data_IF_940267385902
#
_entry.id   IF_940267385902
#
_cell.length_a   1.000
_cell.length_b   1.000
_cell.length_c   1.000
_cell.angle_alpha   90.00
_cell.angle_beta   90.00
_cell.angle_gamma   90.00
#
_symmetry.space_group_name_H-M   'P 1'
#
loop_
_entity.id
_entity.type
_entity.pdbx_description
1 polymer ?
#
# COMPACT_ATOMS: atom_id res chain seq x y z
N UNK A 1 9.77 -2.85 -3.51
CA UNK A 1 9.30 -1.29 -3.26
C UNK A 1 10.39 -0.51 -4.10
N UNK A 2 10.28 0.04 -5.16
CA UNK A 2 11.25 1.12 -5.53
C UNK A 2 11.04 2.54 -5.10
N UNK A 3 12.14 3.41 -5.25
CA UNK A 3 12.21 4.53 -4.64
C UNK A 3 11.78 5.63 -5.52
N UNK A 4 10.69 6.24 -5.32
CA UNK A 4 9.82 7.58 -6.30
C UNK A 4 8.93 6.52 -6.78
N UNK A 5 9.11 7.64 -8.60
CA UNK A 5 8.30 7.49 -9.66
C UNK A 5 8.72 6.66 -10.88
N UNK A 6 8.86 5.67 -11.58
CA UNK A 6 8.45 4.80 -12.79
C UNK A 6 7.70 5.27 -13.97
N UNK A 7 8.39 5.17 -15.16
CA UNK A 7 7.71 5.59 -16.27
C UNK A 7 6.44 4.13 -16.93
N UNK A 8 5.52 4.90 -16.88
CA UNK A 8 4.72 3.42 -16.64
C UNK A 8 3.37 3.96 -16.73
N UNK A 9 2.06 3.03 -17.01
CA UNK A 9 0.81 3.39 -16.90
C UNK A 9 0.67 1.56 -15.91
N UNK A 10 -0.14 2.00 -15.01
CA UNK A 10 -0.13 0.55 -14.27
C UNK A 10 -0.48 -0.87 -14.92
N UNK A 11 -0.18 -1.87 -14.67
CA UNK A 11 0.40 -2.93 -15.26
C UNK A 11 1.15 -3.25 -16.76
N UNK A 12 2.09 -1.71 -17.00
CA UNK A 12 3.07 -1.87 -17.93
C UNK A 12 4.36 -2.87 -17.52
N UNK A 13 4.58 -3.11 -18.58
CA UNK A 13 5.80 -4.55 -18.55
C UNK A 13 7.26 -3.35 -18.35
N UNK A 14 8.15 -3.88 -17.15
CA UNK A 14 9.43 -2.85 -16.83
C UNK A 14 10.32 -3.95 -16.71
N UNK A 15 11.46 -3.60 -17.60
CA UNK A 15 12.68 -4.43 -17.63
C UNK A 15 13.73 -3.99 -16.95
N UNK A 16 14.28 -4.43 -15.42
CA UNK A 16 14.55 -4.21 -14.60
C UNK A 16 16.64 -4.64 -14.68
N UNK A 17 17.04 -3.86 -14.87
CA UNK A 17 18.80 -3.99 -15.42
C UNK A 17 19.25 -3.54 -13.50
N UNK A 18 20.69 -4.26 -13.72
CA UNK A 18 21.55 -4.16 -12.83
C UNK A 18 22.29 -2.82 -13.41
N UNK A 19 23.12 -2.37 -12.38
CA UNK A 19 23.60 -1.13 -12.43
C UNK A 19 25.18 -1.57 -13.50
N UNK A 20 25.78 -0.36 -14.33
CA UNK A 20 27.24 -0.94 -14.90
C UNK A 20 28.37 -0.39 -14.09
N UNK A 21 27.31 0.55 -13.23
CA UNK A 21 28.29 1.58 -12.71
C UNK A 21 28.75 0.96 -11.38
N UNK A 22 29.63 0.84 -10.53
CA UNK A 22 30.48 0.63 -9.17
C UNK A 22 29.90 1.82 -8.17
N UNK A 23 28.78 0.79 -7.42
CA UNK A 23 28.17 2.17 -6.82
C UNK A 23 28.84 1.65 -4.96
N UNK A 24 29.76 3.47 -5.28
CA UNK A 24 30.49 3.19 -4.01
C UNK A 24 29.88 4.98 -3.11
N UNK A 25 29.24 5.42 -3.66
CA UNK A 25 28.12 6.40 -2.48
C UNK A 25 28.04 6.14 -1.19
N UNK A 26 27.53 6.69 -0.26
CA UNK A 26 27.34 6.23 1.20
C UNK A 26 25.61 6.19 1.03
N UNK A 27 25.22 6.68 -0.31
CA UNK A 27 23.07 6.92 -0.46
C UNK A 27 23.26 5.93 -1.05
N UNK A 28 23.68 5.35 -1.73
CA UNK A 28 23.64 4.06 -2.90
C UNK A 28 23.94 2.85 -1.83
N UNK A 29 24.74 3.03 -0.88
CA UNK A 29 25.16 1.64 -0.37
C UNK A 29 24.32 1.48 1.21
N UNK A 30 23.14 2.29 1.42
CA UNK A 30 22.73 2.36 2.59
C UNK A 30 21.70 1.39 3.12
N UNK A 31 21.75 0.56 3.83
CA UNK A 31 20.73 -0.42 4.54
C UNK A 31 19.50 0.34 5.09
N UNK A 32 18.47 0.05 4.19
CA UNK A 32 17.45 0.76 4.42
C UNK A 32 16.10 -0.45 5.43
N UNK A 33 15.71 0.36 6.29
CA UNK A 33 14.84 -0.63 7.89
C UNK A 33 13.71 -0.02 7.18
N UNK A 34 12.34 -0.47 7.26
CA UNK A 34 10.98 -0.24 6.53
C UNK A 34 10.36 -0.08 7.92
N UNK A 35 9.86 0.83 8.64
CA UNK A 35 9.31 1.11 9.76
C UNK A 35 7.86 0.98 9.53
N UNK A 36 7.64 1.58 8.86
CA UNK A 36 5.62 1.43 8.49
C UNK A 36 5.44 1.45 6.68
N UNK A 37 4.34 1.11 6.09
CA UNK A 37 3.66 1.16 5.32
C UNK A 37 2.64 1.58 5.31
N UNK A 38 2.51 2.82 4.38
CA UNK A 38 0.91 3.15 4.32
C UNK A 38 0.00 2.32 3.40
N UNK A 39 -0.98 1.78 4.30
CA UNK A 39 -1.81 0.55 3.09
C UNK A 39 -3.67 1.08 3.04
N UNK A 40 -3.62 2.89 3.30
CA UNK A 40 -4.82 3.33 3.12
C UNK A 40 -5.16 3.28 1.91
N UNK A 41 -6.55 3.16 1.39
CA UNK A 41 -6.78 3.36 0.08
C UNK A 41 -6.54 4.57 -1.20
N UNK A 42 -6.31 3.98 -2.13
CA UNK A 42 -5.69 5.20 -2.90
C UNK A 42 -6.80 5.85 -4.06
N UNK A 43 -8.14 4.99 -3.59
CA UNK A 43 -9.34 5.50 -4.44
C UNK A 43 -9.57 6.60 -3.45
N UNK A 44 -9.60 7.38 -4.29
CA UNK A 44 -10.80 8.84 -3.20
C UNK A 44 -9.76 8.84 -1.88
N UNK A 45 -9.77 9.31 -0.78
CA UNK A 45 -8.95 9.78 0.10
C UNK A 45 -9.12 8.81 1.39
N UNK A 46 -7.99 7.94 1.28
CA UNK A 46 -8.04 7.06 2.61
C UNK A 46 -7.72 7.12 3.83
N UNK A 47 -8.07 6.84 4.86
CA UNK A 47 -8.47 7.48 6.49
C UNK A 47 -7.79 6.09 7.29
N UNK A 48 -8.55 4.77 7.20
CA UNK A 48 -7.72 3.52 7.90
C UNK A 48 -6.85 2.70 7.11
N UNK A 49 -6.02 2.17 7.78
CA UNK A 49 -5.23 1.24 7.34
C UNK A 49 -5.37 -0.28 6.83
N UNK A 50 -6.38 -1.07 7.70
CA UNK A 50 -7.06 -1.80 7.50
C UNK A 50 -9.11 -2.11 7.85
N UNK A 51 -9.09 -2.96 7.04
CA UNK A 51 -10.53 -3.06 6.93
C UNK A 51 -10.76 -3.09 8.76
N UNK A 52 -10.07 -3.59 9.59
CA UNK A 52 -10.90 -4.07 11.13
C UNK A 52 -10.88 -2.56 11.79
N UNK A 53 -9.97 -1.57 11.67
CA UNK A 53 -9.60 -0.50 11.82
C UNK A 53 -10.85 0.29 11.95
N UNK A 54 -11.75 -0.16 10.20
CA UNK A 54 -12.49 1.11 9.45
C UNK A 54 -13.59 0.41 9.95
N UNK A 55 -13.35 -1.00 10.48
CA UNK A 55 -15.31 -1.44 10.86
C UNK A 55 -15.02 -1.25 12.84
N UNK A 56 -14.11 -1.49 13.44
CA UNK A 56 -14.37 -0.79 15.10
C UNK A 56 -14.44 0.66 14.78
N UNK A 57 -14.00 1.96 14.17
CA UNK A 57 -14.36 3.04 14.22
C UNK A 57 -15.62 3.60 13.99
N UNK A 58 -16.02 3.01 12.99
CA UNK A 58 -17.29 2.78 11.80
C UNK A 58 -18.62 1.85 12.97
N UNK A 59 -18.43 1.30 13.54
CA UNK A 59 -19.33 0.66 14.30
C UNK A 59 -20.40 -0.24 13.65
N UNK A 60 -21.02 -0.76 14.20
CA UNK A 60 -22.43 -1.86 13.21
C UNK A 60 -23.35 -0.71 12.54
N UNK A 61 -22.99 -1.01 10.83
CA UNK A 61 -23.53 -0.20 9.92
C UNK A 61 -25.01 -1.13 9.53
N UNK A 62 -25.93 -0.30 8.85
CA UNK A 62 -27.27 -0.85 8.83
C UNK A 62 -27.14 -2.37 7.44
N UNK A 63 -26.41 -2.06 6.93
CA UNK A 63 -26.18 -2.92 5.61
C UNK A 63 -25.71 -4.20 7.08
N UNK A 64 -24.93 -4.59 7.48
CA UNK A 64 -24.12 -5.20 8.37
C UNK A 64 -25.23 -5.89 9.36
N UNK A 65 -26.07 -5.44 9.55
CA UNK A 65 -27.47 -6.06 10.39
C UNK A 65 -28.33 -6.47 9.33
N UNK A 66 -28.87 -6.24 8.18
CA UNK A 66 -29.48 -7.32 7.34
C UNK A 66 -28.56 -8.36 7.14
N UNK A 67 -27.50 -8.19 6.66
CA UNK A 67 -26.95 -9.36 6.48
C UNK A 67 -26.77 -10.18 6.98
N UNK A 68 -26.63 -9.62 8.77
CA UNK A 68 -26.65 -11.34 9.86
C UNK A 68 -27.90 -11.83 9.68
N UNK A 69 -28.88 -10.66 9.80
CA UNK A 69 -30.42 -11.20 9.77
C UNK A 69 -31.22 -12.41 8.71
N UNK A 70 -30.25 -11.80 7.17
CA UNK A 70 -30.34 -12.94 6.37
C UNK A 70 -29.11 -14.27 6.45
N UNK A 71 -28.32 -14.55 7.22
CA UNK A 71 -27.56 -15.68 7.51
C UNK A 71 -28.16 -16.33 8.41
N UNK A 72 -28.91 -15.77 9.26
CA UNK A 72 -29.69 -16.46 10.39
C UNK A 72 -30.84 -17.21 9.78
#
# INVERSE_FOLDING_TARGET
MLKGCTIGVKKRVLTLRKSLLVQSSRRATEKIDLKFIDTTSKFGHGRFQTVEEKKAFMGPLKKDRIAKEETA
#
